data_IF_277815868619
#
_entry.id   IF_277815868619
#
_cell.length_a   1.000
_cell.length_b   1.000
_cell.length_c   1.000
_cell.angle_alpha   90.00
_cell.angle_beta   90.00
_cell.angle_gamma   90.00
#
_symmetry.space_group_name_H-M   'P 1'
#
loop_
_entity.id
_entity.type
_entity.pdbx_description
1 polymer ?
#
# COMPACT_ATOMS: atom_id res chain seq x y z
N UNK A 1 6.68 -5.99 -7.57
CA UNK A 1 5.82 -5.74 -6.29
C UNK A 1 5.04 -6.90 -6.43
N UNK A 2 4.17 -6.81 -5.40
CA UNK A 2 2.69 -7.45 -5.22
C UNK A 2 2.00 -6.38 -5.49
N UNK A 3 0.76 -6.52 -6.62
CA UNK A 3 -0.54 -5.05 -6.32
C UNK A 3 -2.04 -5.66 -6.22
N UNK A 4 -2.31 -5.21 -5.11
CA UNK A 4 -3.35 -5.18 -4.60
C UNK A 4 -5.11 -4.41 -5.29
N UNK A 5 -5.93 -5.11 -5.44
CA UNK A 5 -7.28 -4.12 -5.70
C UNK A 5 -7.07 -3.08 -4.28
N UNK A 6 -7.79 -2.06 -4.99
CA UNK A 6 -7.49 -1.04 -4.13
C UNK A 6 -9.08 -1.35 -2.96
N UNK A 7 -10.51 -1.86 -3.75
CA UNK A 7 -11.09 -1.85 -2.86
C UNK A 7 -11.01 -3.18 -1.64
N UNK A 8 -10.21 -3.84 -2.12
CA UNK A 8 -9.57 -4.93 -1.18
C UNK A 8 -9.26 -4.78 0.05
N UNK A 9 -8.33 -3.18 -0.03
CA UNK A 9 -7.57 -2.64 1.28
C UNK A 9 -7.74 -1.18 1.93
N UNK A 10 -9.26 -0.81 1.62
CA UNK A 10 -9.94 0.06 2.20
C UNK A 10 -10.72 -0.17 3.52
N UNK A 11 -10.53 1.04 4.60
CA UNK A 11 -11.19 0.67 6.06
C UNK A 11 -12.86 1.40 5.51
N UNK A 12 -13.73 0.54 6.53
CA UNK A 12 -15.14 1.66 6.72
C UNK A 12 -15.12 2.72 8.01
N UNK A 13 -13.71 2.56 8.49
CA UNK A 13 -13.92 3.20 9.64
C UNK A 13 -13.01 4.58 9.78
N UNK A 14 -12.53 4.62 8.14
CA UNK A 14 -11.77 6.19 8.17
C UNK A 14 -11.24 5.91 6.85
N UNK A 15 -9.97 6.82 6.45
CA UNK A 15 -9.10 7.39 5.27
C UNK A 15 -7.58 6.08 5.29
N UNK A 16 -7.60 6.05 4.91
CA UNK A 16 -5.93 4.69 4.05
C UNK A 16 -5.31 5.63 3.31
N UNK A 17 -3.93 5.14 3.61
CA UNK A 17 -2.69 5.96 2.72
C UNK A 17 -2.72 4.85 1.52
N UNK A 18 -2.30 5.13 0.38
CA UNK A 18 -1.77 3.79 -0.52
C UNK A 18 -0.96 4.38 -1.91
N UNK A 19 -0.42 3.50 -1.86
CA UNK A 19 0.26 4.05 -3.64
C UNK A 19 -0.38 3.30 -4.77
N UNK A 20 -1.08 4.24 -5.52
CA UNK A 20 -2.14 3.65 -6.59
C UNK A 20 -1.32 3.85 -7.71
N UNK A 21 -1.08 2.74 -8.51
CA UNK A 21 -0.03 2.41 -9.45
C UNK A 21 -1.05 2.90 -10.90
N UNK A 22 -0.36 3.22 -11.82
CA UNK A 22 -0.33 2.87 -12.86
C UNK A 22 0.25 1.86 -13.91
N UNK A 23 -0.36 1.15 -14.48
CA UNK A 23 0.48 -0.12 -15.59
C UNK A 23 0.74 0.05 -16.76
N UNK A 24 1.63 0.06 -17.14
CA UNK A 24 1.89 -0.65 -18.65
C UNK A 24 1.96 -2.80 -19.31
N UNK A 25 1.46 -2.86 -19.46
CA UNK A 25 1.46 -4.63 -19.73
C UNK A 25 2.52 -5.27 -18.91
N UNK A 26 1.66 -5.26 -17.94
CA UNK A 26 2.26 -6.03 -16.40
C UNK A 26 3.08 -5.05 -15.97
N UNK A 27 4.04 -4.00 -16.16
CA UNK A 27 5.02 -3.45 -15.58
C UNK A 27 4.35 -2.21 -14.63
N UNK A 28 4.94 -1.86 -13.81
CA UNK A 28 4.96 -0.35 -13.08
C UNK A 28 5.34 0.92 -14.23
N UNK A 29 4.46 1.61 -14.16
CA UNK A 29 4.48 2.83 -14.76
C UNK A 29 4.76 4.15 -13.91
N UNK A 30 4.16 4.34 -12.89
CA UNK A 30 4.39 5.36 -12.43
C UNK A 30 3.18 4.76 -10.66
N UNK A 31 4.20 5.00 -9.81
CA UNK A 31 3.25 4.92 -8.20
C UNK A 31 3.10 6.27 -7.51
N UNK A 32 1.94 6.90 -7.69
CA UNK A 32 1.61 8.10 -6.20
C UNK A 32 0.81 7.45 -5.33
N UNK A 33 1.67 8.19 -4.00
CA UNK A 33 1.12 7.96 -3.10
C UNK A 33 0.39 8.98 -2.18
N UNK A 34 -1.24 8.61 -1.95
CA UNK A 34 -2.52 8.99 -1.85
C UNK A 34 -2.66 8.62 -0.47
N UNK A 35 -2.79 9.73 0.21
CA UNK A 35 -2.87 9.76 1.76
C UNK A 35 -4.20 9.80 2.33
N UNK A 36 -5.44 10.63 1.84
CA UNK A 36 -6.06 10.28 2.21
C UNK A 36 -7.80 9.66 1.47
N UNK A 37 -7.44 8.31 1.52
CA UNK A 37 -8.12 7.85 0.63
C UNK A 37 -9.54 7.02 1.42
N UNK A 38 -10.72 7.94 0.85
CA UNK A 38 -12.33 7.09 1.67
C UNK A 38 -12.79 6.39 1.12
N UNK A 39 -13.73 5.23 1.83
CA UNK A 39 -14.51 4.40 1.26
C UNK A 39 -15.85 4.97 1.93
N UNK A 40 -16.73 4.78 0.98
CA UNK A 40 -18.48 5.71 1.24
C UNK A 40 -19.01 4.77 1.51
N UNK A 41 -19.76 4.36 2.33
CA UNK A 41 -21.02 3.54 2.74
C UNK A 41 -21.63 2.67 1.17
N UNK A 42 -21.77 4.02 0.28
CA UNK A 42 -22.48 3.90 -1.20
C UNK A 42 -20.99 3.05 -1.87
N UNK A 43 -20.34 2.22 -1.40
CA UNK A 43 -19.14 1.63 -2.29
C UNK A 43 -17.97 2.54 -3.02
N UNK A 44 -18.48 3.80 -3.39
CA UNK A 44 -17.75 4.82 -3.93
C UNK A 44 -16.15 4.96 -3.20
N UNK A 45 -15.22 5.10 -3.73
CA UNK A 45 -13.42 5.51 -2.76
C UNK A 45 -13.28 6.29 -3.53
N UNK A 46 -12.93 7.30 -2.62
CA UNK A 46 -12.69 8.46 -3.70
C UNK A 46 -10.97 9.15 -3.03
N UNK A 47 -10.32 9.82 -3.52
CA UNK A 47 -8.95 10.55 -2.70
C UNK A 47 -9.70 12.36 -2.27
N UNK A 48 -9.35 12.37 -1.07
CA UNK A 48 -9.73 13.27 -0.28
C UNK A 48 -8.42 14.31 0.71
N UNK A 49 -7.75 14.16 -0.35
CA UNK A 49 -6.40 15.52 0.06
C UNK A 49 -7.05 17.01 -0.25
N UNK A 50 -8.05 17.15 -0.71
CA UNK A 50 -7.93 18.75 -0.83
C UNK A 50 -9.80 18.15 -0.83
N UNK A 51 -10.32 18.85 -0.37
CA UNK A 51 -11.65 18.58 0.67
C UNK A 51 -12.56 19.32 -0.14
N UNK A 52 -11.70 20.57 -1.01
CA UNK A 52 -12.98 21.25 -1.78
C UNK A 52 -13.16 20.11 -3.24
N UNK A 53 -12.40 19.59 -3.38
CA UNK A 53 -12.60 18.63 -4.72
C UNK A 53 -11.78 17.03 -4.75
N UNK A 54 -12.91 16.57 -4.54
CA UNK A 54 -12.83 14.61 -4.09
C UNK A 54 -12.50 14.06 -5.58
N UNK A 55 -11.57 13.36 -5.68
CA UNK A 55 -11.06 12.56 -6.81
C UNK A 55 -11.81 11.49 -6.67
N UNK A 56 -12.53 10.55 -7.62
CA UNK A 56 -13.34 9.64 -8.01
C UNK A 56 -11.66 8.27 -8.38
N UNK A 57 -11.88 7.36 -7.14
CA UNK A 57 -10.75 6.14 -8.03
C UNK A 57 -11.64 4.99 -8.09
N UNK A 58 -11.15 4.18 -8.68
CA UNK A 58 -11.86 3.05 -9.27
C UNK A 58 -10.92 1.98 -8.46
N UNK A 59 -12.27 1.81 -7.60
CA UNK A 59 -12.22 0.30 -6.76
C UNK A 59 -11.41 -0.88 -7.55
N UNK A 60 -10.88 -0.75 -8.81
CA UNK A 60 -10.29 -2.15 -9.19
C UNK A 60 -8.88 -1.68 -9.23
N UNK A 61 -8.21 -0.34 -9.21
CA UNK A 61 -7.16 0.37 -9.28
C UNK A 61 -6.00 -0.89 -8.61
N UNK A 62 -4.95 -0.58 -9.33
CA UNK A 62 -4.13 -1.62 -8.64
C UNK A 62 -3.05 -0.70 -7.47
N UNK A 63 -3.15 -1.00 -6.28
CA UNK A 63 -2.57 -0.51 -5.54
C UNK A 63 -1.28 -0.99 -4.70
N UNK A 64 0.02 -0.28 -4.65
CA UNK A 64 0.80 -1.03 -3.40
C UNK A 64 0.44 -1.07 -2.29
N UNK A 65 0.73 -1.76 -1.56
CA UNK A 65 0.59 -2.21 0.55
C UNK A 65 2.41 -2.61 0.55
N UNK A 66 3.14 -1.98 0.00
CA UNK A 66 4.43 -1.82 0.66
C UNK A 66 5.21 -3.72 0.62
N UNK A 67 5.03 -4.69 -0.63
CA UNK A 67 5.02 -5.96 -0.47
C UNK A 67 5.74 -5.84 -1.86
N UNK A 68 7.25 -5.06 -1.75
CA UNK A 68 8.22 -5.31 -2.74
C UNK A 68 9.23 -6.38 -2.76
N UNK A 69 9.78 -7.11 -3.72
CA UNK A 69 10.81 -7.83 -3.79
C UNK A 69 12.11 -7.23 -4.79
N UNK A 70 12.99 -6.47 -4.04
CA UNK A 70 14.25 -5.86 -4.31
C UNK A 70 15.42 -6.71 -4.50
N UNK A 71 16.55 -6.51 -4.87
CA UNK A 71 17.71 -6.89 -4.95
C UNK A 71 18.59 -7.06 -3.98
N UNK A 72 19.45 -8.02 -3.42
CA UNK A 72 19.92 -7.46 -2.31
C UNK A 72 21.19 -6.24 -2.18
N UNK A 73 21.30 -6.52 -3.50
CA UNK A 73 22.64 -5.29 -3.56
C UNK A 73 21.63 -4.03 -4.28
N UNK A 74 20.53 -3.56 -3.52
CA UNK A 74 19.97 -2.33 -4.01
C UNK A 74 20.44 -1.47 -3.54
N UNK A 75 21.26 -0.61 -3.82
CA UNK A 75 22.11 0.52 -3.31
C UNK A 75 21.33 1.95 -3.12
N UNK A 76 20.28 1.56 -3.54
CA UNK A 76 19.77 3.31 -3.74
C UNK A 76 18.62 3.19 -2.49
N UNK A 77 18.57 2.03 -1.78
CA UNK A 77 17.62 1.58 -0.31
C UNK A 77 19.00 2.12 0.65
N UNK A 78 20.23 2.95 0.28
CA UNK A 78 21.35 3.30 1.78
C UNK A 78 21.16 4.46 1.91
N UNK A 79 20.57 5.36 1.11
CA UNK A 79 20.07 6.69 1.98
C UNK A 79 19.33 6.73 3.03
N UNK A 80 18.44 5.62 2.79
CA UNK A 80 17.18 5.23 3.96
C UNK A 80 17.78 4.52 5.03
N UNK A 81 19.24 4.12 5.25
CA UNK A 81 19.65 3.80 6.46
C UNK A 81 20.79 4.22 7.16
N UNK A 82 21.02 5.79 6.31
CA UNK A 82 21.87 7.34 6.79
C UNK A 82 21.33 8.18 6.71
N UNK A 83 19.68 8.19 7.69
CA UNK A 83 19.20 9.29 8.28
C UNK A 83 20.39 10.18 9.18
N UNK A 84 20.84 11.60 9.21
CA UNK A 84 21.66 11.57 9.96
C UNK A 84 20.73 11.34 11.56
N UNK A 85 21.69 11.26 12.43
CA UNK A 85 20.90 11.37 13.78
C UNK A 85 20.45 12.70 14.68
N UNK A 86 20.73 13.60 13.87
CA UNK A 86 20.90 15.46 14.39
C UNK A 86 20.25 15.49 13.42
N UNK A 87 18.81 15.19 13.24
CA UNK A 87 17.43 15.90 12.16
C UNK A 87 16.95 17.04 13.45
N UNK A 88 16.41 17.94 13.06
CA UNK A 88 15.83 18.82 13.72
C UNK A 88 14.56 18.16 14.32
N UNK A 89 13.30 18.34 15.01
CA UNK A 89 12.41 17.42 15.83
C UNK A 89 11.18 17.23 14.75
N UNK A 90 11.16 18.32 13.61
CA UNK A 90 10.18 18.10 12.50
C UNK A 90 10.31 17.50 11.74
N UNK A 91 11.94 17.29 11.46
CA UNK A 91 12.54 16.30 10.47
C UNK A 91 12.44 15.06 11.05
N UNK A 92 12.74 14.27 11.95
CA UNK A 92 12.28 13.21 13.01
C UNK A 92 11.20 12.52 12.55
N UNK A 93 9.94 13.38 12.10
CA UNK A 93 8.83 13.14 11.66
C UNK A 93 8.71 12.80 10.36
N UNK A 94 10.02 13.11 9.29
CA UNK A 94 10.17 12.59 8.14
C UNK A 94 10.14 11.20 7.71
N UNK A 95 9.54 10.58 6.56
CA UNK A 95 9.20 9.56 6.47
C UNK A 95 9.80 8.99 4.82
N UNK A 96 10.33 8.63 4.88
CA UNK A 96 10.90 7.70 3.09
C UNK A 96 10.11 6.89 2.94
N UNK A 97 9.44 7.62 2.04
CA UNK A 97 8.22 6.76 1.67
C UNK A 97 8.44 5.50 0.46
N UNK A 98 8.57 4.63 0.40
CA UNK A 98 9.32 3.35 -0.42
C UNK A 98 8.73 3.82 -1.90
N UNK A 99 7.21 3.83 -1.92
CA UNK A 99 6.39 4.09 -3.34
C UNK A 99 7.83 5.58 -4.38
N UNK A 100 7.35 6.29 -3.05
CA UNK A 100 7.99 7.50 -4.29
C UNK A 100 9.27 7.42 -4.70
N UNK A 101 10.28 6.73 -3.32
CA UNK A 101 11.53 6.14 -4.13
C UNK A 101 11.69 5.37 -5.50
N UNK A 102 10.40 4.09 -5.25
CA UNK A 102 10.72 3.69 -6.69
C UNK A 102 10.00 4.44 -7.71
N UNK A 103 8.83 5.01 -7.72
CA UNK A 103 8.63 5.89 -8.64
C UNK A 103 9.40 7.35 -9.08
N UNK A 104 10.70 7.78 -8.42
CA UNK A 104 11.55 8.40 -9.32
C UNK A 104 12.67 7.76 -9.58
N UNK A 105 12.92 6.34 -9.29
CA UNK A 105 14.10 5.58 -10.71
C UNK A 105 13.15 4.90 -11.77
N UNK A 106 11.96 4.33 -11.41
CA UNK A 106 11.24 4.08 -13.09
C UNK A 106 11.13 5.27 -13.75
N UNK A 107 11.02 6.72 -13.28
CA UNK A 107 11.10 7.62 -14.23
C UNK A 107 12.31 7.95 -14.77
N UNK A 108 13.01 7.67 -13.85
CA UNK A 108 14.80 7.83 -13.93
C UNK A 108 15.49 6.65 -14.93
N UNK A 109 14.39 6.11 -15.25
CA UNK A 109 14.82 4.55 -16.02
C UNK A 109 15.87 3.97 -15.20
N UNK A 110 15.83 4.01 -14.58
CA UNK A 110 17.13 3.01 -13.50
C UNK A 110 16.08 1.56 -12.98
N UNK A 111 14.95 1.69 -13.40
CA UNK A 111 14.40 0.66 -12.58
C UNK A 111 13.41 0.35 -13.18
N UNK A 112 13.10 -1.14 -13.14
CA UNK A 112 11.68 -1.67 -13.69
C UNK A 112 10.91 -2.66 -13.26
N UNK A 113 10.05 -2.72 -13.12
CA UNK A 113 9.00 -3.42 -11.75
C UNK A 113 7.83 -3.89 -12.20
N UNK A 114 8.26 -5.35 -12.36
CA UNK A 114 7.06 -6.79 -12.62
C UNK A 114 5.95 -6.35 -11.70
N UNK A 115 4.60 -6.16 -11.89
CA UNK A 115 3.30 -6.45 -11.12
C UNK A 115 2.92 -7.89 -11.09
N UNK A 116 2.48 -8.41 -9.66
CA UNK A 116 2.17 -9.41 -9.46
C UNK A 116 0.92 -9.05 -8.90
N UNK A 117 -0.14 -9.58 -9.53
CA UNK A 117 -1.37 -9.34 -9.19
C UNK A 117 -1.97 -10.12 -7.82
N UNK A 118 -2.91 -9.63 -7.23
CA UNK A 118 -3.47 -10.13 -6.25
C UNK A 118 -4.51 -9.92 -6.21
N UNK A 119 -6.23 -11.18 -5.73
CA UNK A 119 -7.37 -10.82 -5.34
C UNK A 119 -7.55 -10.79 -3.55
N UNK A 120 -6.40 -10.78 -3.25
CA UNK A 120 -6.33 -11.14 -1.68
C UNK A 120 -7.06 -9.93 -1.33
N UNK A 121 -7.79 -10.33 0.30
CA UNK A 121 -8.50 -9.08 1.13
C UNK A 121 -6.77 -8.56 2.09
N UNK A 122 -6.58 -7.84 2.10
CA UNK A 122 -5.51 -7.19 2.84
C UNK A 122 -6.42 -6.66 4.50
N UNK A 123 -5.72 -7.36 5.48
CA UNK A 123 -6.57 -7.12 7.26
C UNK A 123 -5.26 -6.44 7.48
N UNK A 124 -5.73 -5.23 8.41
CA UNK A 124 -5.12 -4.30 8.78
C UNK A 124 -5.72 -3.51 10.05
N UNK A 125 -5.28 -3.21 11.13
CA UNK A 125 -6.07 -2.66 12.14
C UNK A 125 -5.33 -1.42 12.34
N UNK A 126 -5.76 -0.87 11.64
CA UNK A 126 -5.59 1.19 11.19
C UNK A 126 -6.70 1.59 12.62
N UNK A 127 -7.72 1.38 12.41
CA UNK A 127 -8.92 1.67 13.33
C UNK A 127 -9.02 1.02 14.81
N UNK A 128 -9.36 1.07 15.91
CA UNK A 128 -9.31 -0.22 16.74
C UNK A 128 -10.57 -0.65 16.28
N UNK A 129 -11.52 0.31 15.77
CA UNK A 129 -12.95 -0.81 15.24
C UNK A 129 -12.23 -1.47 14.27
N UNK A 130 -11.74 -1.91 13.66
CA UNK A 130 -11.08 -2.78 12.49
C UNK A 130 -10.59 -4.13 13.08
N UNK A 131 -10.14 -4.25 14.60
CA UNK A 131 -9.97 -5.27 15.12
C UNK A 131 -10.90 -6.30 15.44
N UNK A 132 -11.81 -6.10 15.37
CA UNK A 132 -13.18 -7.55 15.54
C UNK A 132 -12.89 -7.85 13.84
N UNK A 133 -13.36 -7.01 13.11
CA UNK A 133 -13.47 -7.52 11.52
C UNK A 133 -11.79 -8.56 11.27
N UNK A 134 -10.85 -7.92 11.85
CA UNK A 134 -9.63 -8.51 11.52
C UNK A 134 -9.83 -10.24 11.96
N UNK A 135 -9.94 -9.92 13.29
CA UNK A 135 -10.22 -11.28 13.99
C UNK A 135 -11.09 -12.40 13.53
N UNK A 136 -12.24 -12.09 12.84
CA UNK A 136 -13.07 -12.55 12.23
C UNK A 136 -12.88 -13.37 11.18
N UNK A 137 -12.07 -12.33 10.18
CA UNK A 137 -11.68 -12.85 8.96
C UNK A 137 -10.33 -13.68 8.97
N UNK A 138 -9.54 -13.73 9.93
CA UNK A 138 -8.43 -14.58 10.00
C UNK A 138 -9.08 -15.57 10.53
N UNK A 139 -9.85 -15.59 11.48
CA UNK A 139 -10.64 -17.09 11.87
C UNK A 139 -11.22 -18.01 10.82
N UNK A 140 -12.16 -17.20 10.15
CA UNK A 140 -12.88 -17.51 9.08
C UNK A 140 -11.56 -18.32 7.82
N UNK A 141 -10.49 -17.68 7.60
CA UNK A 141 -9.24 -18.13 6.63
C UNK A 141 -8.59 -19.44 7.23
N UNK A 142 -9.04 -19.47 8.27
CA UNK A 142 -8.32 -21.10 9.28
C UNK A 142 -9.35 -21.83 8.58
N UNK A 143 -10.41 -21.71 9.29
CA UNK A 143 -11.98 -22.67 9.63
C UNK A 143 -12.22 -23.07 7.70
N UNK A 144 -11.93 -22.03 7.00
CA UNK A 144 -11.79 -22.58 5.42
C UNK A 144 -10.89 -23.67 4.69
N UNK A 145 -9.12 -23.55 5.47
CA UNK A 145 -8.36 -24.12 5.00
C UNK A 145 -6.99 -23.37 4.19
N UNK A 146 -7.66 -22.27 4.07
CA UNK A 146 -6.55 -21.15 3.70
C UNK A 146 -5.52 -21.14 3.81
N UNK A 147 -5.68 -20.61 5.20
CA UNK A 147 -4.47 -20.86 6.20
C UNK A 147 -4.24 -22.40 6.70
N UNK A 148 -3.06 -22.73 7.44
CA UNK A 148 -2.79 -23.95 7.89
C UNK A 148 -2.90 -23.58 9.06
N UNK A 149 -3.55 -24.76 10.07
CA UNK A 149 -3.13 -24.91 11.31
C UNK A 149 -2.87 -24.21 12.12
N UNK A 150 -1.05 -24.28 11.83
CA UNK A 150 0.62 -24.18 11.91
C UNK A 150 0.98 -23.63 11.20
N UNK A 151 1.77 -22.25 11.69
CA UNK A 151 2.82 -22.61 10.83
C UNK A 151 4.12 -23.06 11.08
N UNK A 152 4.17 -24.13 11.61
CA UNK A 152 5.24 -25.18 11.97
C UNK A 152 4.66 -26.33 10.99
N UNK A 153 4.96 -26.46 9.93
CA UNK A 153 4.55 -27.77 8.86
C UNK A 153 5.27 -28.81 9.62
#
# INVERSE_FOLDING_TARGET
>A
MVGYRLKNTVSDNGTVSRGVCQLDSGSLRKVKETLKIKKYPDGRITDTENPAQEVPLDPESVVSMNFWGLPLDFEEMRPIHHLPPELAPEEQKAECLLPVLVDRLITAGRLDVAVLHTDAVWFGVTYQEDRPVVEQALKALHENGTYPPSLKG
#
